data_IF_506321289243
#
_entry.id   IF_506321289243
#
_cell.length_a   1.000
_cell.length_b   1.000
_cell.length_c   1.000
_cell.angle_alpha   90.00
_cell.angle_beta   90.00
_cell.angle_gamma   90.00
#
_symmetry.space_group_name_H-M   'P 1'
#
loop_
_entity.id
_entity.type
_entity.pdbx_description
1 polymer ?
#
# COMPACT_ATOMS: atom_id res chain seq x y z
N UNK A 1 13.37 -18.06 20.70
CA UNK A 1 13.28 -16.60 21.16
C UNK A 1 12.70 -16.07 19.96
N UNK A 2 11.66 -15.66 20.38
CA UNK A 2 10.15 -14.82 18.93
C UNK A 2 10.84 -13.10 19.18
N UNK A 3 11.67 -13.07 18.38
CA UNK A 3 12.66 -11.80 17.77
C UNK A 3 11.15 -10.65 16.83
N UNK A 4 10.67 -9.99 18.03
CA UNK A 4 9.67 -9.26 17.35
C UNK A 4 10.82 -8.11 16.77
N UNK A 5 10.55 -8.07 15.45
CA UNK A 5 10.91 -7.18 14.87
C UNK A 5 9.13 -6.59 14.56
N UNK A 6 9.23 -5.15 14.96
CA UNK A 6 8.88 -4.56 14.33
C UNK A 6 8.93 -4.24 13.11
N UNK A 7 8.84 -4.88 11.97
CA UNK A 7 9.42 -4.52 10.94
C UNK A 7 8.38 -3.32 9.88
N UNK A 8 9.36 -2.60 9.59
CA UNK A 8 8.46 -0.93 8.76
C UNK A 8 7.13 -1.20 8.10
N UNK A 9 7.23 -2.39 7.55
CA UNK A 9 6.30 -2.37 6.74
C UNK A 9 4.51 -2.05 7.38
N UNK A 10 4.98 -1.93 9.03
CA UNK A 10 3.33 -2.29 9.56
C UNK A 10 3.22 -0.30 9.51
N UNK A 11 4.13 0.75 9.47
CA UNK A 11 4.70 2.02 9.46
C UNK A 11 3.93 2.42 8.23
N UNK A 12 4.50 1.45 7.14
CA UNK A 12 3.89 1.88 5.78
C UNK A 12 2.70 1.61 5.45
N UNK A 13 2.20 0.39 5.74
CA UNK A 13 0.76 0.12 5.99
C UNK A 13 0.20 1.35 6.39
N UNK A 14 0.25 1.47 7.44
CA UNK A 14 -0.60 2.70 8.48
C UNK A 14 -0.25 4.13 7.44
N UNK A 15 0.75 4.32 7.02
CA UNK A 15 1.06 6.18 5.90
C UNK A 15 -0.26 5.30 4.97
N UNK A 16 0.14 4.14 4.13
CA UNK A 16 -0.55 3.55 2.69
C UNK A 16 -2.36 4.40 3.05
N UNK A 17 -2.94 3.78 4.35
CA UNK A 17 -4.45 3.92 4.70
C UNK A 17 -4.63 4.76 4.86
N UNK A 18 -4.12 6.04 5.92
CA UNK A 18 -4.09 7.36 6.35
C UNK A 18 -3.97 8.14 4.83
N UNK A 19 -3.66 7.83 3.77
CA UNK A 19 -3.48 8.63 2.58
C UNK A 19 -4.52 7.97 1.90
N UNK A 20 -5.02 7.24 1.60
CA UNK A 20 -6.13 6.47 0.96
C UNK A 20 -7.11 7.24 1.42
N UNK A 21 -7.59 7.21 3.18
CA UNK A 21 -8.27 7.67 3.48
C UNK A 21 -8.67 9.72 3.43
N UNK A 22 -7.49 9.94 3.20
CA UNK A 22 -7.63 11.15 2.87
C UNK A 22 -8.57 12.10 0.96
N UNK A 23 -8.04 10.95 0.22
CA UNK A 23 -8.58 11.47 -0.98
C UNK A 23 -10.06 10.45 -1.10
N UNK A 24 -10.41 9.33 -0.60
CA UNK A 24 -12.15 9.07 -1.33
C UNK A 24 -12.42 8.59 0.32
N UNK A 25 -14.24 8.72 0.22
CA UNK A 25 -14.50 8.41 1.16
C UNK A 25 -14.13 7.25 2.04
N UNK A 26 -14.32 6.74 3.38
CA UNK A 26 -14.09 5.74 4.62
C UNK A 26 -14.41 4.35 3.74
N UNK A 27 -15.67 4.44 3.45
CA UNK A 27 -16.28 3.24 2.93
C UNK A 27 -15.74 2.58 1.51
N UNK A 28 -14.72 3.34 0.68
CA UNK A 28 -14.16 3.28 -0.32
C UNK A 28 -12.61 2.68 0.04
N UNK A 29 -12.29 2.92 1.08
CA UNK A 29 -11.35 2.18 1.69
C UNK A 29 -11.16 1.23 2.28
N UNK A 30 -9.87 -0.63 1.10
CA UNK A 30 -10.13 -1.36 2.57
C UNK A 30 -8.05 -1.96 2.20
N UNK A 31 -8.05 -2.46 3.48
CA UNK A 31 -6.85 -2.60 3.79
C UNK A 31 -7.20 -4.16 4.18
N UNK A 32 -6.08 -5.37 3.50
CA UNK A 32 -6.49 -6.69 3.92
C UNK A 32 -4.99 -7.21 4.18
N UNK A 33 -4.83 -7.38 5.54
CA UNK A 33 -3.77 -8.25 5.48
C UNK A 33 -3.26 -9.92 5.23
N UNK A 34 -2.66 -10.26 4.67
CA UNK A 34 -2.57 -11.35 5.18
C UNK A 34 -1.33 -12.06 4.36
N UNK A 35 -0.81 -12.87 5.47
CA UNK A 35 0.80 -13.56 5.68
C UNK A 35 1.78 -12.37 5.64
N UNK A 36 2.38 -12.45 4.21
CA UNK A 36 3.24 -11.15 4.18
C UNK A 36 3.03 -9.88 3.59
N UNK A 37 1.59 -9.94 2.97
CA UNK A 37 1.29 -8.65 2.00
C UNK A 37 0.28 -8.67 2.75
N UNK A 38 0.59 -7.06 2.07
CA UNK A 38 -0.60 -6.08 2.48
C UNK A 38 -1.04 -5.61 1.54
N UNK A 39 -2.65 -5.46 1.25
CA UNK A 39 -3.29 -4.48 0.38
C UNK A 39 -4.37 -3.79 0.67
N UNK A 40 -3.98 -2.62 -0.22
CA UNK A 40 -4.64 -1.36 0.62
C UNK A 40 -5.28 -0.86 -1.20
N UNK A 41 -6.49 -0.78 -0.97
CA UNK A 41 -7.38 -0.45 -1.97
C UNK A 41 -8.20 1.28 -1.67
N UNK A 42 -8.02 1.72 -3.03
CA UNK A 42 -9.02 3.20 -2.81
C UNK A 42 -9.47 3.29 -4.77
N UNK A 43 -11.07 3.15 -3.57
CA UNK A 43 -11.78 3.05 -5.62
C UNK A 43 -11.26 2.25 -6.07
N UNK A 44 -10.71 2.18 -7.55
CA UNK A 44 -10.19 1.54 -8.30
C UNK A 44 -8.38 1.34 -8.29
N UNK A 45 -7.67 2.21 -7.20
CA UNK A 45 -6.59 2.29 -7.06
C UNK A 45 -5.82 1.52 -5.78
N UNK A 46 -4.75 0.68 -6.36
CA UNK A 46 -4.74 -0.50 -5.33
C UNK A 46 -3.29 -0.06 -4.82
N UNK A 47 -2.41 -0.28 -3.81
CA UNK A 47 -1.24 -0.46 -3.44
C UNK A 47 -1.18 -1.55 -2.73
N UNK A 48 -0.23 -2.65 -2.93
CA UNK A 48 0.15 -3.77 -2.53
C UNK A 48 1.71 -3.77 -2.04
N UNK A 49 1.74 -4.36 -0.40
CA UNK A 49 3.22 -3.78 0.21
C UNK A 49 3.62 -5.45 0.94
N UNK A 50 4.63 -5.73 0.19
CA UNK A 50 5.37 -7.48 0.47
C UNK A 50 6.40 -6.70 2.01
N UNK A 51 5.23 -7.35 3.10
CA UNK A 51 6.27 -6.77 4.17
C UNK A 51 7.69 -7.88 4.78
N UNK A 52 7.83 -8.91 3.83
CA UNK A 52 8.95 -9.51 3.97
C UNK A 52 10.12 -9.15 3.22
N UNK A 53 9.73 -8.54 2.61
CA UNK A 53 11.07 -8.39 0.68
C UNK A 53 10.65 -6.94 0.82
N UNK A 54 10.28 -5.95 1.28
CA UNK A 54 9.96 -4.50 1.30
C UNK A 54 9.51 -3.96 0.06
N UNK A 55 9.06 -4.84 -0.88
CA UNK A 55 8.37 -4.65 -2.35
C UNK A 55 7.07 -3.79 -2.20
N UNK A 56 7.00 -2.89 -2.83
CA UNK A 56 5.48 -1.91 -2.86
C UNK A 56 5.43 -2.24 -4.38
N UNK A 57 4.18 -3.21 -4.79
CA UNK A 57 3.58 -3.18 -6.19
C UNK A 57 1.89 -2.09 -6.38
N UNK A 58 2.09 -1.24 -7.24
CA UNK A 58 0.97 -0.33 -7.47
C UNK A 58 0.85 -0.43 -8.81
N UNK A 59 -1.37 -0.68 -8.72
CA UNK A 59 -2.17 -0.82 -9.52
C UNK A 59 -3.12 0.08 -9.75
N UNK A 60 -3.18 0.24 -11.09
CA UNK A 60 -4.85 0.66 -11.56
C UNK A 60 -5.72 -0.05 -11.97
N UNK A 61 -6.76 -0.29 -11.20
CA UNK A 61 -8.06 -1.48 -11.31
C UNK A 61 -7.20 -2.83 -11.23
N UNK A 62 -7.20 -3.73 -12.31
CA UNK A 62 -6.48 -4.90 -12.35
C UNK A 62 -4.85 -4.90 -12.88
N UNK A 63 -4.58 -3.52 -13.69
CA UNK A 63 -3.24 -3.44 -13.96
C UNK A 63 -2.23 -3.14 -13.07
N UNK A 64 -1.05 -3.71 -13.22
CA UNK A 64 0.10 -3.54 -12.27
C UNK A 64 1.07 -2.16 -13.00
N UNK A 65 0.68 -1.00 -12.74
CA UNK A 65 1.55 0.36 -13.21
C UNK A 65 2.53 0.34 -12.43
N UNK A 66 3.29 0.00 -11.62
CA UNK A 66 4.45 0.02 -10.92
C UNK A 66 5.34 -0.97 -10.00
N UNK A 67 6.29 -1.70 -9.87
CA UNK A 67 6.77 -1.94 -9.19
C UNK A 67 8.02 -1.33 -8.03
N UNK A 68 8.24 -1.19 -7.23
CA UNK A 68 9.11 -0.87 -6.38
C UNK A 68 9.46 -1.30 -5.16
N UNK A 69 11.20 -0.85 -4.73
CA UNK A 69 11.65 -1.34 -3.74
C UNK A 69 11.95 -0.18 -2.21
N UNK A 70 11.34 0.72 -3.13
CA UNK A 70 11.35 1.97 -2.07
C UNK A 70 10.15 2.29 -2.25
N UNK A 71 9.55 2.77 -0.66
CA UNK A 71 8.16 3.44 -0.45
C UNK A 71 8.17 4.29 -0.91
N UNK A 72 9.05 5.75 -1.34
CA UNK A 72 8.74 6.63 -1.61
C UNK A 72 8.34 7.33 -2.76
N UNK A 73 8.90 5.89 -3.59
CA UNK A 73 8.45 5.99 -4.79
C UNK A 73 7.23 5.16 -5.09
N UNK A 74 6.79 4.38 -4.73
CA UNK A 74 5.66 3.97 -4.45
C UNK A 74 4.33 4.55 -4.04
N UNK A 75 4.65 5.27 -3.17
CA UNK A 75 3.47 5.55 -2.42
C UNK A 75 3.37 7.21 -3.17
N UNK A 76 4.19 7.83 -3.55
CA UNK A 76 4.46 9.11 -4.81
C UNK A 76 3.41 8.69 -6.26
N UNK A 77 3.70 7.38 -6.67
CA UNK A 77 3.14 6.67 -7.79
C UNK A 77 1.70 6.64 -7.46
N UNK A 78 1.41 6.10 -6.48
CA UNK A 78 -0.02 5.07 -5.68
C UNK A 78 -0.62 6.92 -5.36
N UNK A 79 -0.34 8.42 -4.90
CA UNK A 79 -1.01 9.28 -4.92
C UNK A 79 -1.44 10.30 -5.88
N UNK A 80 -0.36 9.65 -7.12
CA UNK A 80 -0.81 10.26 -8.28
C UNK A 80 -1.85 9.47 -9.26
N UNK A 81 -2.02 8.36 -9.14
CA UNK A 81 -3.56 7.75 -9.76
C UNK A 81 -4.88 7.77 -8.91
N UNK A 82 -4.44 8.42 -7.42
CA UNK A 82 -5.74 9.09 -6.52
C UNK A 82 -5.55 10.53 -6.65
N UNK A 83 -5.17 11.30 -7.92
CA UNK A 83 -5.40 12.46 -8.47
C UNK A 83 -6.06 12.32 -9.70
N UNK A 84 -5.66 11.56 -10.37
CA UNK A 84 -6.46 11.35 -11.56
C UNK A 84 -7.84 10.87 -11.78
#
# INVERSE_FOLDING_TARGET
>A
MVNYYVHDGDRLVETAVDLARQHVPEGRVQSLVDGSDCVVTAGDSRLVVDLRRGKYDVYAGREVVGKYTDWDRALAKYETLLTE
#
